data_IF_841182395915
#
_entry.id   IF_841182395915
#
_cell.length_a   1.000
_cell.length_b   1.000
_cell.length_c   1.000
_cell.angle_alpha   90.00
_cell.angle_beta   90.00
_cell.angle_gamma   90.00
#
_symmetry.space_group_name_H-M   'P 1'
#
loop_
_entity.id
_entity.type
_entity.pdbx_description
1 polymer ?
#
# COMPACT_ATOMS: atom_id res chain seq x y z
N UNK A 1 20.82 -27.63 -59.00
CA UNK A 1 20.43 -27.05 -57.90
C UNK A 1 19.49 -26.41 -57.85
N UNK A 2 18.64 -26.56 -56.53
CA UNK A 2 18.08 -25.59 -55.44
C UNK A 2 17.38 -26.08 -54.58
N UNK A 3 17.58 -25.91 -53.15
CA UNK A 3 17.04 -26.59 -52.36
C UNK A 3 15.73 -26.12 -51.75
N UNK A 4 14.98 -26.65 -51.57
CA UNK A 4 13.69 -26.19 -50.39
C UNK A 4 13.64 -27.39 -49.18
N UNK A 5 13.78 -26.75 -48.02
CA UNK A 5 13.22 -27.18 -46.47
C UNK A 5 13.58 -25.80 -45.70
N UNK A 6 12.54 -25.44 -44.36
CA UNK A 6 11.23 -26.13 -44.27
C UNK A 6 11.10 -24.72 -44.04
N UNK A 7 9.43 -24.47 -43.57
CA UNK A 7 8.96 -23.55 -43.23
C UNK A 7 8.84 -24.03 -41.75
N UNK A 8 9.47 -23.15 -40.89
CA UNK A 8 9.41 -23.28 -39.42
C UNK A 8 8.54 -22.24 -38.70
N UNK A 9 7.84 -22.95 -38.06
CA UNK A 9 6.95 -22.62 -37.74
C UNK A 9 7.35 -20.99 -36.14
N UNK A 10 6.86 -20.16 -36.29
CA UNK A 10 7.49 -19.24 -35.19
C UNK A 10 6.12 -19.49 -34.08
N UNK A 11 6.65 -19.61 -33.25
CA UNK A 11 5.82 -19.40 -32.14
C UNK A 11 5.97 -18.37 -31.03
N UNK A 12 5.33 -17.50 -31.63
CA UNK A 12 5.24 -16.21 -31.05
C UNK A 12 5.02 -15.90 -29.53
N UNK A 13 5.67 -16.27 -28.54
CA UNK A 13 5.82 -15.92 -27.42
C UNK A 13 5.63 -14.76 -26.92
N UNK A 14 4.02 -14.17 -27.21
CA UNK A 14 4.09 -12.32 -26.22
C UNK A 14 4.59 -12.50 -25.29
N UNK A 15 5.45 -11.57 -24.14
CA UNK A 15 5.66 -11.49 -23.62
C UNK A 15 4.30 -10.91 -22.81
N UNK A 16 3.44 -11.63 -21.95
CA UNK A 16 2.44 -11.42 -20.86
C UNK A 16 3.15 -9.94 -20.60
N UNK A 17 3.50 -8.63 -20.59
CA UNK A 17 3.47 -7.83 -20.09
C UNK A 17 2.71 -7.16 -18.73
N UNK A 18 3.37 -7.90 -17.87
CA UNK A 18 2.84 -7.59 -16.09
C UNK A 18 2.76 -6.43 -16.30
N UNK A 19 1.80 -5.61 -16.61
CA UNK A 19 1.33 -4.08 -16.42
C UNK A 19 1.36 -4.56 -14.72
N UNK A 20 2.05 -3.34 -13.68
CA UNK A 20 1.51 -3.33 -13.41
C UNK A 20 0.48 -2.42 -12.89
N UNK A 21 -0.69 -2.84 -11.92
CA UNK A 21 -2.29 -2.87 -12.11
C UNK A 21 -2.36 -1.25 -11.76
N UNK A 22 -2.20 -0.15 -12.46
CA UNK A 22 -3.24 0.57 -12.27
C UNK A 22 -4.46 0.94 -11.48
N UNK A 23 -4.55 1.81 -10.57
CA UNK A 23 -5.75 1.82 -9.26
C UNK A 23 -6.81 1.85 -10.10
N UNK A 24 -7.74 0.52 -10.40
CA UNK A 24 -9.12 0.51 -11.15
C UNK A 24 -9.79 1.65 -11.15
N UNK A 25 -10.16 2.15 -12.14
CA UNK A 25 -11.86 3.62 -12.55
C UNK A 25 -12.83 2.82 -11.13
N UNK A 26 -12.67 1.59 -11.02
CA UNK A 26 -13.78 1.12 -10.17
C UNK A 26 -13.75 1.19 -8.76
N UNK A 27 -11.87 0.65 -8.52
CA UNK A 27 -11.43 1.33 -6.67
C UNK A 27 -11.52 2.64 -6.18
N UNK A 28 -11.15 3.89 -7.15
CA UNK A 28 -11.39 4.60 -7.02
C UNK A 28 -12.73 5.58 -6.94
N UNK A 29 -13.70 5.26 -7.83
CA UNK A 29 -15.10 5.67 -7.59
C UNK A 29 -15.46 5.35 -6.26
N UNK A 30 -14.79 4.47 -5.10
CA UNK A 30 -15.32 3.88 -3.83
C UNK A 30 -14.81 4.46 -2.95
N UNK A 31 -13.51 5.36 -3.11
CA UNK A 31 -12.65 5.83 -2.22
C UNK A 31 -13.03 6.97 -2.22
N UNK A 32 -13.45 7.74 -0.44
CA UNK A 32 -13.74 9.08 -0.54
C UNK A 32 -12.69 9.82 -0.52
N UNK A 33 -12.95 11.18 -0.66
CA UNK A 33 -11.63 11.95 -1.52
C UNK A 33 -11.12 12.57 -0.17
N UNK A 34 -11.38 12.61 1.05
CA UNK A 34 -10.53 13.17 1.74
C UNK A 34 -10.09 12.47 2.69
N UNK A 35 -8.63 11.61 1.90
CA UNK A 35 -7.65 10.85 1.81
C UNK A 35 -6.47 11.36 3.07
N UNK A 36 -6.33 10.55 3.90
CA UNK A 36 -5.52 10.67 4.61
C UNK A 36 -3.92 9.65 4.09
N UNK A 37 -4.28 8.27 4.06
CA UNK A 37 -3.32 7.25 3.31
C UNK A 37 -4.12 6.55 2.26
N UNK A 38 -3.53 6.03 1.24
CA UNK A 38 -3.86 5.12 0.57
C UNK A 38 -2.60 4.29 0.19
N UNK A 39 -2.51 2.80 0.45
CA UNK A 39 -1.88 1.90 0.37
C UNK A 39 -2.17 0.81 -0.72
N UNK A 40 -0.94 0.37 -1.55
CA UNK A 40 -1.84 -0.89 -2.46
C UNK A 40 -0.82 -2.13 -2.27
N UNK A 41 -1.29 -3.06 -2.88
CA UNK A 41 -0.32 -4.21 -2.87
C UNK A 41 -0.57 -5.01 -3.76
N UNK A 42 -0.25 -5.40 -5.09
CA UNK A 42 -0.40 -6.23 -5.76
C UNK A 42 0.28 -7.54 -5.27
N UNK A 43 -0.78 -8.57 -4.64
CA UNK A 43 -0.52 -9.87 -4.08
C UNK A 43 0.17 -10.55 -5.11
N UNK A 44 0.12 -10.58 -6.64
CA UNK A 44 0.37 -11.28 -7.45
C UNK A 44 1.95 -11.46 -7.41
N UNK A 45 2.29 -9.94 -7.80
CA UNK A 45 3.74 -9.50 -7.65
C UNK A 45 4.57 -9.55 -6.26
N UNK A 46 3.77 -9.92 -5.32
CA UNK A 46 3.94 -10.02 -3.79
C UNK A 46 4.33 -11.98 -3.70
N UNK A 47 3.46 -13.02 -4.32
CA UNK A 47 3.78 -14.14 -4.05
C UNK A 47 4.76 -14.59 -4.62
N UNK A 48 5.19 -14.00 -6.01
CA UNK A 48 6.24 -13.93 -6.78
C UNK A 48 7.92 -14.01 -6.10
N UNK A 49 7.59 -13.06 -5.10
CA UNK A 49 9.03 -12.94 -4.16
C UNK A 49 8.97 -13.40 -2.84
N UNK A 50 10.14 -14.26 -2.59
CA UNK A 50 10.77 -14.14 -1.73
C UNK A 50 10.71 -13.42 -0.62
N UNK A 51 11.28 -12.41 -0.98
CA UNK A 51 11.32 -10.82 0.09
C UNK A 51 9.95 -10.61 0.43
N UNK A 52 9.07 -9.92 -1.03
CA UNK A 52 7.55 -10.17 -0.55
C UNK A 52 7.32 -10.68 0.70
N UNK A 53 7.36 -12.16 0.43
CA UNK A 53 6.70 -13.31 1.52
C UNK A 53 7.11 -12.90 2.66
N UNK A 54 8.55 -12.57 3.15
CA UNK A 54 9.09 -12.62 3.97
C UNK A 54 8.16 -11.26 4.87
N UNK A 55 8.59 -10.22 3.88
CA UNK A 55 7.39 -8.82 4.44
C UNK A 55 6.49 -8.81 5.20
N UNK A 56 5.37 -9.66 4.34
CA UNK A 56 4.06 -10.47 4.13
C UNK A 56 3.79 -10.36 5.66
N UNK A 57 4.77 -11.71 5.70
CA UNK A 57 4.58 -12.49 6.99
C UNK A 57 4.98 -11.69 8.75
N UNK A 58 5.62 -10.59 7.87
CA UNK A 58 5.92 -9.46 9.09
C UNK A 58 5.29 -8.15 9.54
N UNK A 59 4.58 -7.72 8.50
CA UNK A 59 4.34 -6.40 8.10
C UNK A 59 2.88 -6.40 8.32
N UNK A 60 2.13 -7.31 8.15
CA UNK A 60 0.80 -8.46 7.94
C UNK A 60 0.14 -7.17 9.26
N UNK A 61 -0.82 -6.18 8.64
CA UNK A 61 -1.21 -5.41 10.00
C UNK A 61 -2.17 -6.65 10.71
N UNK A 62 -2.53 -6.18 12.15
CA UNK A 62 -3.67 -7.18 12.43
C UNK A 62 -4.87 -7.23 11.73
N UNK A 63 -5.02 -6.18 11.13
CA UNK A 63 -6.44 -5.72 10.64
C UNK A 63 -6.28 -6.30 9.07
N UNK A 64 -5.11 -6.44 8.30
CA UNK A 64 -5.43 -7.72 7.65
C UNK A 64 -5.31 -8.99 7.67
N UNK A 65 -4.63 -9.16 8.52
CA UNK A 65 -4.86 -10.74 9.35
C UNK A 65 -6.01 -11.04 9.35
N UNK A 66 -6.96 -10.26 10.30
CA UNK A 66 -7.98 -10.43 10.29
C UNK A 66 -9.05 -10.41 9.18
N UNK A 67 -8.71 -9.30 7.87
CA UNK A 67 -9.36 -9.32 6.80
C UNK A 67 -9.18 -11.08 5.72
N UNK A 68 -8.15 -11.64 5.62
CA UNK A 68 -7.63 -12.43 5.35
C UNK A 68 -8.14 -13.72 6.17
N UNK A 69 -8.05 -13.71 7.21
CA UNK A 69 -9.09 -14.94 8.14
C UNK A 69 -10.52 -14.86 7.87
N UNK A 70 -11.01 -13.48 7.41
CA UNK A 70 -12.69 -13.40 7.22
C UNK A 70 -13.10 -13.95 5.89
N UNK A 71 -12.14 -13.95 5.21
CA UNK A 71 -11.76 -14.11 3.86
C UNK A 71 -11.90 -15.43 3.93
N UNK A 72 -11.35 -16.28 3.93
CA UNK A 72 -10.98 -17.81 4.40
C UNK A 72 -12.19 -18.02 5.43
N UNK A 73 -12.63 -17.47 6.01
CA UNK A 73 -14.02 -17.50 6.57
C UNK A 73 -15.19 -17.95 5.58
N UNK A 74 -15.03 -17.09 4.23
CA UNK A 74 -16.61 -16.80 3.31
C UNK A 74 -16.06 -17.63 2.30
N UNK A 75 -15.09 -18.56 2.83
CA UNK A 75 -14.39 -19.73 1.24
C UNK A 75 -13.81 -18.54 0.36
N UNK A 76 -13.06 -17.80 -0.09
CA UNK A 76 -12.01 -16.84 -0.28
C UNK A 76 -10.84 -17.05 0.34
N UNK A 77 -9.96 -17.75 -0.84
CA UNK A 77 -8.60 -17.96 -0.43
C UNK A 77 -7.77 -16.44 -0.98
N UNK A 78 -7.00 -15.71 0.15
CA UNK A 78 -6.35 -14.48 -0.47
C UNK A 78 -5.12 -14.77 -0.83
N UNK A 79 -4.71 -15.97 -1.19
CA UNK A 79 -3.17 -16.23 -1.58
C UNK A 79 -3.51 -16.53 -3.19
N UNK A 80 -4.66 -16.93 -3.38
CA UNK A 80 -4.63 -17.21 -5.16
C UNK A 80 -6.35 -16.31 -5.30
N UNK A 81 -7.51 -16.01 -5.00
CA UNK A 81 -8.46 -15.18 -5.09
C UNK A 81 -7.85 -13.53 -5.07
N UNK A 82 -7.03 -13.48 -4.51
CA UNK A 82 -7.01 -11.87 -4.19
C UNK A 82 -5.60 -11.66 -5.34
N UNK A 83 -5.85 -10.36 -6.09
CA UNK A 83 -4.86 -10.22 -6.58
C UNK A 83 -4.12 -9.09 -6.79
N UNK A 84 -5.02 -7.83 -5.99
CA UNK A 84 -4.81 -6.93 -5.43
C UNK A 84 -5.60 -6.04 -3.87
N UNK A 85 -4.93 -5.30 -3.52
CA UNK A 85 -5.31 -5.02 -2.40
C UNK A 85 -5.03 -3.49 -2.11
N UNK A 86 -5.97 -3.02 -1.89
CA UNK A 86 -5.87 -1.41 -1.95
C UNK A 86 -6.77 -1.09 -0.07
N UNK A 87 -5.62 -0.34 0.60
CA UNK A 87 -6.27 0.00 1.86
C UNK A 87 -6.15 1.34 1.96
N UNK A 88 -7.69 2.35 1.78
CA UNK A 88 -7.48 3.82 1.84
C UNK A 88 -8.49 3.99 3.44
N UNK A 89 -7.67 4.78 3.96
CA UNK A 89 -7.83 5.63 5.22
C UNK A 89 -7.76 7.01 4.87
N UNK A 90 -9.38 7.76 5.33
CA UNK A 90 -9.55 8.72 5.21
C UNK A 90 -10.33 9.52 5.77
N UNK A 91 -10.59 10.97 6.49
CA UNK A 91 -11.07 11.53 7.20
C UNK A 91 -13.05 11.51 6.98
N UNK A 92 -13.39 11.61 8.16
CA UNK A 92 -14.69 12.13 8.41
C UNK A 92 -15.04 12.54 10.01
N UNK A 93 -16.12 13.15 9.67
CA UNK A 93 -16.52 14.34 11.37
C UNK A 93 -15.58 13.31 12.57
N UNK A 94 -15.98 12.27 12.89
CA UNK A 94 -15.71 11.17 13.97
C UNK A 94 -14.42 10.79 13.79
N UNK A 95 -13.60 11.28 13.35
CA UNK A 95 -12.25 10.75 12.96
C UNK A 95 -11.69 10.42 11.40
N UNK A 96 -10.80 9.54 11.78
CA UNK A 96 -10.29 8.08 10.67
C UNK A 96 -11.13 7.08 10.33
N UNK A 97 -11.50 6.92 9.47
CA UNK A 97 -11.87 5.77 8.93
C UNK A 97 -11.03 4.66 7.46
N UNK A 98 -11.18 3.74 7.49
CA UNK A 98 -10.33 2.91 6.53
C UNK A 98 -11.51 1.87 5.99
N UNK A 99 -10.78 1.87 4.71
CA UNK A 99 -12.04 1.11 3.27
C UNK A 99 -10.87 -0.02 2.67
N UNK A 100 -11.12 -0.95 2.95
CA UNK A 100 -10.19 -2.22 2.09
C UNK A 100 -10.93 -2.40 0.85
N UNK A 101 -9.86 -2.57 -0.23
CA UNK A 101 -10.79 -3.01 -1.46
C UNK A 101 -9.67 -3.91 -1.76
N UNK A 102 -10.34 -5.42 -2.36
CA UNK A 102 -10.06 -6.46 -2.58
C UNK A 102 -10.15 -6.97 -4.12
N UNK A 103 -9.12 -7.04 -4.90
CA UNK A 103 -9.36 -7.12 -6.44
C UNK A 103 -8.86 -8.37 -6.65
N UNK A 104 -9.95 -9.67 -7.28
CA UNK A 104 -9.49 -10.77 -7.71
C UNK A 104 -10.35 -11.49 -8.57
N UNK A 105 -10.44 -12.87 -8.43
CA UNK A 105 -11.74 -13.65 -8.77
C UNK A 105 -12.69 -14.52 -7.79
N UNK A 106 -13.31 -14.15 -7.44
CA UNK A 106 -14.14 -14.27 -5.99
C UNK A 106 -15.06 -15.09 -6.19
N UNK A 107 -15.56 -16.15 -6.86
CA UNK A 107 -16.61 -16.74 -7.86
C UNK A 107 -17.85 -16.45 -6.76
N UNK A 108 -18.40 -15.37 -6.98
CA UNK A 108 -19.03 -14.57 -5.84
C UNK A 108 -20.44 -15.69 -5.67
N UNK A 109 -21.25 -16.58 -6.40
CA UNK A 109 -21.87 -17.17 -6.50
C UNK A 109 -21.68 -18.72 -5.24
N UNK A 110 -20.60 -19.06 -5.16
CA UNK A 110 -19.87 -19.93 -4.22
C UNK A 110 -19.41 -19.12 -2.53
N UNK A 111 -18.87 -17.87 -2.91
CA UNK A 111 -19.18 -16.45 -1.78
C UNK A 111 -20.49 -17.11 -0.68
N UNK A 112 -21.88 -16.65 -1.70
CA UNK A 112 -22.91 -16.14 -1.66
C UNK A 112 -23.47 -17.57 -0.96
N UNK A 113 -23.61 -18.85 -1.69
CA UNK A 113 -23.78 -19.37 -0.93
C UNK A 113 -23.16 -19.92 0.30
N UNK A 114 -21.91 -19.34 0.28
CA UNK A 114 -21.08 -20.11 1.85
C UNK A 114 -21.94 -19.36 2.66
N UNK A 115 -21.97 -18.16 2.34
CA UNK A 115 -22.72 -16.62 3.20
C UNK A 115 -24.05 -17.47 4.09
N UNK A 116 -24.98 -18.44 2.83
CA UNK A 116 -26.38 -18.55 3.67
C UNK A 116 -26.14 -19.86 4.33
N UNK A 117 -25.10 -20.50 3.85
CA UNK A 117 -24.83 -22.12 4.71
C UNK A 117 -24.15 -21.60 5.90
N UNK A 118 -23.57 -20.94 6.37
CA UNK A 118 -23.29 -20.19 7.38
C UNK A 118 -24.14 -19.03 7.94
N UNK A 119 -25.45 -19.04 7.42
CA UNK A 119 -26.68 -17.91 8.21
C UNK A 119 -25.70 -16.69 8.29
N UNK A 120 -25.04 -15.99 7.59
CA UNK A 120 -24.58 -15.02 7.65
C UNK A 120 -26.00 -13.78 6.95
N UNK A 121 -26.52 -12.99 7.52
CA UNK A 121 -27.52 -12.47 6.86
C UNK A 121 -26.60 -11.34 6.64
N UNK A 122 -27.27 -10.27 5.53
CA UNK A 122 -26.70 -9.05 4.91
C UNK A 122 -27.86 -8.09 5.26
N UNK A 123 -26.59 -7.03 6.22
CA UNK A 123 -27.47 -5.65 6.16
C UNK A 123 -27.50 -4.70 5.27
N UNK A 124 -28.85 -4.79 4.71
CA UNK A 124 -29.59 -4.23 3.48
C UNK A 124 -28.72 -2.75 3.95
N UNK A 125 -28.21 -1.77 2.79
CA UNK A 125 -28.16 -0.78 2.71
C UNK A 125 -27.88 0.02 0.93
N UNK A 126 -28.91 0.68 0.95
CA UNK A 126 -29.14 1.13 -0.19
C UNK A 126 -29.68 0.34 -0.86
N UNK A 127 -28.94 -0.10 -2.62
CA UNK A 127 -28.98 -1.17 -3.40
C UNK A 127 -27.82 -2.56 -3.01
N UNK A 128 -26.96 -2.22 -1.54
CA UNK A 128 -25.93 -3.09 -1.38
C UNK A 128 -26.08 -4.16 -0.29
N UNK A 129 -25.63 -4.98 -0.60
CA UNK A 129 -25.50 -6.02 0.45
C UNK A 129 -24.61 -5.96 1.09
N UNK A 130 -24.57 -5.70 2.62
CA UNK A 130 -23.47 -5.67 3.43
C UNK A 130 -23.38 -6.64 4.13
N UNK A 131 -22.61 -7.65 4.40
CA UNK A 131 -22.41 -8.95 5.32
C UNK A 131 -21.44 -8.81 6.43
N UNK A 132 -22.33 -9.25 7.53
CA UNK A 132 -21.01 -8.97 8.76
C UNK A 132 -19.93 -10.29 8.53
N UNK A 133 -18.72 -9.58 9.20
CA UNK A 133 -17.31 -11.06 9.14
C UNK A 133 -17.30 -10.72 10.15
N UNK A 134 -16.26 -11.80 10.91
CA UNK A 134 -15.42 -11.84 12.48
C UNK A 134 -14.77 -10.68 12.17
N UNK A 135 -14.84 -10.65 13.67
CA UNK A 135 -13.45 -9.10 14.35
C UNK A 135 -14.24 -7.82 13.92
N UNK A 136 -15.61 -7.79 13.61
CA UNK A 136 -16.32 -6.72 13.49
C UNK A 136 -16.23 -6.05 12.09
N UNK A 137 -15.87 -6.55 11.62
CA UNK A 137 -15.63 -6.33 9.79
C UNK A 137 -17.17 -6.66 8.94
N UNK A 138 -17.14 -5.75 8.13
CA UNK A 138 -18.06 -6.41 6.79
C UNK A 138 -17.85 -6.20 6.09
N UNK A 139 -17.77 -6.70 4.72
CA UNK A 139 -17.94 -6.97 3.35
C UNK A 139 -18.68 -6.75 2.43
N UNK A 140 -19.01 -5.91 1.29
CA UNK A 140 -19.86 -5.72 0.20
C UNK A 140 -19.29 -6.58 -0.94
N UNK A 141 -19.74 -6.92 -1.70
CA UNK A 141 -19.28 -7.68 -3.18
C UNK A 141 -19.76 -6.20 -3.76
N UNK A 142 -18.71 -5.13 -4.40
CA UNK A 142 -19.77 -4.25 -5.78
C UNK A 142 -19.72 -5.23 -7.26
N UNK A 143 -18.77 -6.00 -7.51
CA UNK A 143 -19.23 -7.07 -8.96
C UNK A 143 -18.51 -8.24 -8.65
N UNK A 144 -18.15 -9.10 -9.45
CA UNK A 144 -17.71 -10.12 -9.71
C UNK A 144 -15.86 -10.02 -9.15
N UNK A 145 -15.28 -9.36 -9.30
CA UNK A 145 -14.14 -8.72 -8.93
C UNK A 145 -13.59 -7.75 -8.08
N UNK A 146 -14.37 -7.33 -7.66
CA UNK A 146 -14.44 -6.24 -6.44
C UNK A 146 -15.10 -6.33 -5.26
N UNK A 147 -14.34 -6.35 -4.42
CA UNK A 147 -15.17 -6.53 -2.49
C UNK A 147 -14.44 -5.41 -1.91
N UNK A 148 -15.31 -5.20 -1.09
CA UNK A 148 -15.23 -3.76 0.01
C UNK A 148 -15.13 -4.32 0.94
N UNK A 149 -14.38 -4.27 2.06
CA UNK A 149 -14.08 -4.58 3.41
C UNK A 149 -13.65 -3.58 4.64
N UNK A 150 -14.26 -3.48 5.43
CA UNK A 150 -14.09 -2.62 6.84
C UNK A 150 -15.22 -2.74 8.01
N UNK A 151 -14.79 -1.94 8.65
CA UNK A 151 -15.78 -1.17 9.60
C UNK A 151 -17.75 -1.28 8.82
N UNK A 152 -18.37 -1.13 9.04
CA UNK A 152 -20.17 -0.87 8.92
C UNK A 152 -19.94 0.14 8.13
N UNK A 153 -19.32 1.58 9.22
CA UNK A 153 -19.62 2.83 9.07
C UNK A 153 -18.73 3.40 7.84
N UNK A 154 -17.12 2.19 7.83
CA UNK A 154 -16.16 3.46 6.67
C UNK A 154 -16.75 2.57 5.22
N UNK A 155 -17.52 1.16 5.44
CA UNK A 155 -18.21 0.57 3.92
C UNK A 155 -19.33 1.54 3.88
N UNK A 156 -20.33 2.15 4.44
CA UNK A 156 -21.37 3.29 4.39
C UNK A 156 -20.71 4.16 3.59
N UNK A 157 -19.88 5.04 3.98
CA UNK A 157 -19.12 6.64 3.44
C UNK A 157 -18.40 5.67 2.36
N UNK A 158 -18.24 4.50 1.41
CA UNK A 158 -17.39 4.09 0.57
C UNK A 158 -18.49 3.80 -0.57
N UNK A 159 -20.04 3.23 0.01
CA UNK A 159 -20.49 3.12 -0.71
C UNK A 159 -21.66 4.28 -1.49
N UNK A 160 -21.53 5.57 -0.31
CA UNK A 160 -22.20 7.16 -0.36
C UNK A 160 -21.88 7.34 -1.39
N UNK A 161 -19.99 7.43 -1.37
CA UNK A 161 -19.64 8.28 -2.61
C UNK A 161 -19.63 7.09 -4.03
N UNK A 162 -19.63 6.69 -3.40
CA UNK A 162 -20.34 5.14 -5.46
C UNK A 162 -21.36 6.03 -6.05
N UNK A 163 -22.30 5.81 -4.82
CA UNK A 163 -23.64 6.25 -5.49
C UNK A 163 -23.86 8.15 -5.74
N UNK A 164 -22.50 8.37 -5.30
CA UNK A 164 -22.63 9.74 -6.19
C UNK A 164 -22.89 11.33 -4.92
N UNK A 165 -22.90 10.37 -3.63
CA UNK A 165 -23.38 11.38 -2.15
C UNK A 165 -22.72 12.21 -1.36
N UNK A 166 -21.41 11.99 -2.08
CA UNK A 166 -19.88 12.49 -1.74
C UNK A 166 -19.24 12.41 -2.89
N UNK A 167 -17.79 13.31 -2.25
CA UNK A 167 -16.98 13.22 -3.46
C UNK A 167 -15.96 12.36 -3.16
N UNK A 168 -15.66 11.44 -4.39
CA UNK A 168 -14.46 10.04 -5.01
C UNK A 168 -13.41 10.65 -4.97
N UNK A 169 -11.79 9.79 -4.43
CA UNK A 169 -10.77 10.18 -4.91
C UNK A 169 -10.87 10.19 -6.69
N UNK A 170 -10.94 10.58 -7.17
CA UNK A 170 -11.43 11.12 -8.50
C UNK A 170 -11.39 12.24 -8.63
N UNK A 171 -11.79 13.19 -7.49
CA UNK A 171 -11.95 14.51 -7.05
C UNK A 171 -10.29 15.23 -6.62
N UNK A 172 -9.68 14.57 -6.04
CA UNK A 172 -8.48 15.26 -5.24
C UNK A 172 -7.49 14.57 -6.47
N UNK A 173 -7.23 15.72 -7.07
CA UNK A 173 -5.77 15.52 -8.08
C UNK A 173 -4.65 15.91 -7.38
N UNK A 174 -4.32 15.93 -6.27
CA UNK A 174 -2.90 16.46 -5.69
C UNK A 174 -3.14 14.84 -5.42
N UNK A 175 -3.95 13.88 -4.70
CA UNK A 175 -3.58 12.65 -4.67
C UNK A 175 -3.35 11.87 -5.69
N UNK A 176 -4.48 11.82 -6.84
CA UNK A 176 -4.43 11.07 -7.88
C UNK A 176 -2.78 11.45 -8.95
N UNK A 177 -1.94 12.66 -8.71
CA UNK A 177 -1.51 12.36 -10.14
C UNK A 177 0.11 11.73 -9.05
N UNK A 178 -0.13 12.11 -7.86
CA UNK A 178 1.19 11.25 -6.87
C UNK A 178 0.86 9.74 -7.24
N UNK A 179 -0.36 9.20 -6.77
CA UNK A 179 -0.49 7.52 -7.51
C UNK A 179 0.00 7.30 -8.84
N UNK A 180 -0.04 8.44 -9.57
CA UNK A 180 0.43 7.99 -11.27
C UNK A 180 2.20 7.68 -11.33
N UNK A 181 2.90 8.39 -10.50
CA UNK A 181 3.89 8.13 -10.16
C UNK A 181 4.64 7.08 -9.11
N UNK A 182 3.62 6.20 -9.29
CA UNK A 182 4.05 5.02 -8.12
C UNK A 182 3.35 3.74 -8.51
N UNK A 183 1.81 3.78 -8.88
CA UNK A 183 1.05 2.85 -9.18
C UNK A 183 1.54 1.40 -10.10
N UNK A 184 2.78 1.46 -10.68
CA UNK A 184 3.62 0.28 -11.31
C UNK A 184 3.96 -0.50 -10.51
N UNK A 185 4.61 -0.04 -8.92
CA UNK A 185 5.32 -1.05 -8.42
C UNK A 185 4.20 -1.95 -7.08
N UNK A 186 5.18 -2.65 -6.71
CA UNK A 186 4.19 -4.41 -6.16
C UNK A 186 3.47 -3.89 -5.04
N UNK A 187 4.08 -2.71 -4.21
CA UNK A 187 3.66 -2.51 -2.96
C UNK A 187 3.80 -0.23 -3.20
N UNK A 188 3.14 -0.04 -3.31
CA UNK A 188 3.15 1.40 -3.23
C UNK A 188 2.31 2.54 -2.05
N UNK A 189 1.96 3.78 -1.84
CA UNK A 189 1.62 4.54 -1.13
C UNK A 189 1.51 5.78 -1.22
N UNK A 190 0.84 6.19 -1.29
CA UNK A 190 0.44 8.21 -0.82
C UNK A 190 -0.28 8.50 0.26
N UNK A 191 0.56 9.74 0.81
CA UNK A 191 -0.43 10.29 2.04
C UNK A 191 -0.20 11.24 1.65
N UNK A 192 -1.30 11.91 2.15
CA UNK A 192 -1.67 13.65 2.09
C UNK A 192 -0.41 14.46 3.50
N UNK A 193 -0.67 15.20 3.09
CA UNK A 193 -0.01 16.26 4.50
C UNK A 193 -0.12 16.29 5.45
N UNK A 194 -0.86 15.85 6.21
CA UNK A 194 -1.13 15.47 7.98
C UNK A 194 -0.58 13.54 8.04
N UNK A 195 -0.71 12.79 6.81
CA UNK A 195 0.08 11.47 7.19
C UNK A 195 1.53 11.50 6.90
N UNK A 196 1.94 12.43 5.76
CA UNK A 196 3.30 12.44 5.41
C UNK A 196 3.89 12.84 6.96
N UNK A 197 2.99 14.08 7.43
CA UNK A 197 3.86 15.13 8.71
C UNK A 197 3.79 13.55 10.37
N UNK A 198 2.82 12.84 10.04
CA UNK A 198 2.96 11.80 10.95
C UNK A 198 3.59 10.82 11.26
N UNK A 199 3.91 10.49 9.85
CA UNK A 199 4.75 9.29 9.32
C UNK A 199 6.56 10.04 9.62
N UNK A 200 7.25 11.07 8.95
CA UNK A 200 7.94 11.56 9.56
C UNK A 200 8.43 12.09 11.15
N UNK A 201 7.13 12.20 11.48
CA UNK A 201 7.33 12.31 12.78
C UNK A 201 7.44 11.05 13.69
N UNK A 202 7.59 9.94 13.43
CA UNK A 202 7.39 8.94 13.63
C UNK A 202 9.09 8.35 13.25
N UNK A 203 9.24 8.74 12.41
CA UNK A 203 10.91 7.88 11.79
C UNK A 203 11.61 8.71 12.25
N UNK A 204 11.98 9.71 12.17
CA UNK A 204 12.58 11.11 12.97
C UNK A 204 12.23 10.62 15.16
N UNK A 205 11.74 10.04 15.69
CA UNK A 205 11.49 9.59 16.56
C UNK A 205 12.32 10.81 17.33
N UNK A 206 13.02 10.19 18.61
CA UNK A 206 13.44 11.96 19.10
C UNK A 206 13.74 12.98 18.36
N UNK A 207 14.49 12.60 17.45
CA UNK A 207 14.92 14.00 16.98
C UNK A 207 13.82 14.64 16.03
N UNK A 208 12.43 14.23 16.10
CA UNK A 208 11.25 14.84 15.91
C UNK A 208 10.84 16.32 16.86
N UNK A 209 11.86 16.31 18.06
CA UNK A 209 11.61 17.14 18.93
C UNK A 209 12.52 18.27 18.99
N UNK A 210 13.72 17.90 17.83
CA UNK A 210 14.61 19.08 17.45
C UNK A 210 13.95 20.53 17.61
N UNK A 211 14.79 21.48 17.63
CA UNK A 211 14.21 23.17 17.05
C UNK A 211 13.99 22.91 15.43
N UNK A 212 14.91 22.48 15.03
CA UNK A 212 14.86 22.47 13.62
C UNK A 212 13.48 21.82 12.86
N UNK A 213 13.24 20.59 13.48
CA UNK A 213 11.77 20.32 13.07
C UNK A 213 10.35 21.20 13.41
N UNK A 214 10.72 21.48 14.29
CA UNK A 214 9.82 22.39 14.48
C UNK A 214 9.17 23.32 14.21
N UNK A 215 10.23 24.04 14.02
CA UNK A 215 10.42 25.19 12.54
C UNK A 215 9.59 24.97 11.21
N UNK A 216 10.20 23.45 10.66
CA UNK A 216 9.68 22.73 9.24
C UNK A 216 8.59 22.40 8.97
N UNK A 217 7.93 21.91 10.06
CA UNK A 217 6.73 20.18 9.94
C UNK A 217 5.86 20.54 9.34
N UNK A 218 5.31 22.47 9.53
CA UNK A 218 3.84 22.84 8.82
C UNK A 218 4.14 23.16 7.31
N UNK A 219 5.73 22.80 6.87
CA UNK A 219 5.85 22.75 5.72
C UNK A 219 6.37 21.49 4.82
N UNK A 220 6.19 20.64 5.58
CA UNK A 220 6.00 19.03 4.77
C UNK A 220 4.68 18.78 4.28
N UNK A 221 4.67 18.36 3.28
CA UNK A 221 3.70 18.22 2.17
C UNK A 221 3.30 16.47 2.21
N UNK A 222 2.78 16.59 0.66
CA UNK A 222 2.59 15.30 0.73
C UNK A 222 3.71 13.98 0.45
N UNK A 223 3.34 12.91 0.24
CA UNK A 223 4.68 11.66 0.48
C UNK A 223 4.10 10.66 -0.17
N UNK A 224 4.68 10.08 -1.32
CA UNK A 224 4.86 8.84 -1.68
C UNK A 224 5.92 8.04 -2.05
N UNK A 225 5.74 6.64 -1.63
CA UNK A 225 6.73 5.19 -1.85
C UNK A 225 6.41 4.43 -2.30
N UNK A 226 7.17 3.50 -2.99
CA UNK A 226 7.09 2.57 -3.67
C UNK A 226 8.07 1.34 -3.56
N UNK A 227 8.08 0.27 -3.47
CA UNK A 227 8.88 -0.96 -3.15
C UNK A 227 8.33 -1.99 -4.70
N UNK A 228 9.67 -2.80 -4.94
CA UNK A 228 9.95 -3.52 -6.26
C UNK A 228 10.83 -4.56 -5.29
N UNK A 229 10.22 -5.72 -5.91
CA UNK A 229 10.89 -6.79 -5.66
C UNK A 229 11.58 -7.83 -6.70
N UNK A 230 11.56 -7.38 -8.14
CA UNK A 230 11.58 -7.73 -9.32
C UNK A 230 12.89 -8.70 -9.51
N UNK A 231 13.92 -7.95 -8.57
CA UNK A 231 15.35 -8.16 -8.63
C UNK A 231 16.01 -7.48 -7.48
N UNK A 232 16.36 -8.31 -6.17
CA UNK A 232 16.11 -7.89 -4.79
C UNK A 232 15.08 -6.93 -4.17
N UNK A 233 15.45 -6.14 -3.45
CA UNK A 233 14.42 -5.18 -2.93
C UNK A 233 14.64 -4.01 -2.91
N UNK A 234 13.84 -3.14 -3.06
CA UNK A 234 14.03 -1.50 -4.01
C UNK A 234 13.17 -0.66 -3.28
N UNK A 235 13.11 0.47 -2.40
CA UNK A 235 12.16 1.13 -2.03
C UNK A 235 12.86 2.45 -2.14
N UNK A 236 11.61 3.49 -2.52
CA UNK A 236 11.64 4.54 -2.65
C UNK A 236 10.98 5.41 -2.12
N UNK A 237 11.40 6.62 -1.50
CA UNK A 237 10.24 7.73 -0.57
C UNK A 237 10.15 8.96 -1.42
N UNK A 238 9.34 9.86 -1.48
CA UNK A 238 9.81 10.87 -1.78
C UNK A 238 8.27 11.74 -1.15
N UNK A 239 9.24 12.93 -0.51
CA UNK A 239 8.47 13.75 0.27
C UNK A 239 8.41 14.63 -0.17
N UNK A 240 7.31 15.44 -0.50
CA UNK A 240 7.46 16.57 -1.19
C UNK A 240 7.58 17.59 0.37
N UNK A 241 7.59 19.00 -0.07
CA UNK A 241 7.84 20.40 1.08
C UNK A 241 7.42 21.08 0.14
N UNK A 242 7.57 22.70 0.99
CA UNK A 242 6.67 23.85 0.44
C UNK A 242 8.42 24.96 -0.06
N UNK A 243 9.48 23.83 0.40
CA UNK A 243 10.72 25.06 -0.74
C UNK A 243 11.90 23.86 -0.39
N UNK A 244 12.81 24.38 -0.93
CA UNK A 244 14.47 23.53 -0.64
C UNK A 244 15.02 23.54 0.34
N UNK A 245 14.82 24.23 1.29
CA UNK A 245 15.43 24.95 2.28
C UNK A 245 14.34 23.68 3.16
N UNK A 246 14.11 23.47 3.69
CA UNK A 246 12.88 22.27 4.54
C UNK A 246 13.28 21.40 3.58
N UNK A 247 13.52 20.53 2.16
CA UNK A 247 14.03 19.74 1.71
C UNK A 247 15.41 19.05 2.30
N UNK A 248 16.06 20.43 2.33
CA UNK A 248 17.54 20.20 2.95
C UNK A 248 17.78 19.98 4.33
N UNK A 249 16.84 20.65 4.85
CA UNK A 249 16.67 20.53 6.31
C UNK A 249 16.43 19.00 7.01
N UNK A 250 15.28 18.38 6.20
CA UNK A 250 15.34 17.03 6.25
C UNK A 250 15.87 16.19 5.87
N UNK A 251 16.81 16.35 4.73
CA UNK A 251 17.54 15.18 4.63
C UNK A 251 18.90 15.79 5.53
N UNK A 252 19.40 16.42 6.32
CA UNK A 252 20.54 16.68 7.05
C UNK A 252 19.63 15.89 8.49
N UNK A 253 18.36 16.09 9.06
CA UNK A 253 18.27 15.30 9.93
C UNK A 253 17.76 13.77 9.63
N UNK A 254 17.42 13.77 8.47
CA UNK A 254 17.74 12.06 8.21
C UNK A 254 18.74 11.57 8.33
N UNK A 255 19.44 11.98 7.48
CA UNK A 255 21.16 11.56 8.09
C UNK A 255 21.81 11.47 9.46
N UNK A 256 21.88 12.47 10.09
CA UNK A 256 22.10 12.35 11.56
C UNK A 256 21.09 11.27 12.21
N UNK A 257 19.92 11.14 11.93
CA UNK A 257 19.43 9.55 12.42
C UNK A 257 19.68 8.58 11.92
N UNK A 258 19.90 8.39 10.83
CA UNK A 258 20.87 7.17 10.09
C UNK A 258 22.08 6.96 11.09
N UNK A 259 22.95 7.70 10.90
CA UNK A 259 24.55 7.70 11.50
C UNK A 259 24.08 6.94 13.15
N UNK A 260 23.36 8.34 13.94
CA UNK A 260 23.00 7.78 15.32
C UNK A 260 22.24 6.15 15.63
N UNK A 261 21.51 5.78 14.25
CA UNK A 261 21.09 4.46 14.35
C UNK A 261 22.26 3.20 14.16
N UNK A 262 23.21 3.62 13.32
CA UNK A 262 24.12 3.01 13.25
C UNK A 262 25.16 2.57 14.05
N UNK A 263 25.56 3.26 14.64
CA UNK A 263 26.26 3.35 16.45
C UNK A 263 25.85 2.12 17.14
N UNK A 264 24.52 2.03 17.00
CA UNK A 264 23.78 0.75 17.64
C UNK A 264 23.54 -0.30 16.91
N UNK A 265 23.52 -0.54 15.74
CA UNK A 265 22.93 -1.00 14.93
C UNK A 265 24.00 -2.79 15.29
N UNK A 266 23.26 -3.64 14.77
CA UNK A 266 23.97 -5.33 14.07
C UNK A 266 24.55 -5.29 13.16
N UNK A 267 25.70 -6.04 13.02
CA UNK A 267 26.00 -5.65 11.28
C UNK A 267 25.25 -5.90 10.17
N UNK A 268 24.32 -6.47 10.11
CA UNK A 268 23.11 -6.85 9.30
C UNK A 268 22.86 -5.21 8.96
N UNK A 269 21.81 -4.40 10.16
CA UNK A 269 21.35 -3.77 9.82
C UNK A 269 22.49 -2.68 9.80
N UNK A 270 23.81 -2.28 9.81
CA UNK A 270 24.84 -1.58 9.53
C UNK A 270 24.90 -1.83 7.88
N UNK A 271 25.18 -2.60 7.33
CA UNK A 271 25.16 -2.68 5.84
C UNK A 271 23.54 -2.39 5.38
N UNK A 272 22.59 -3.02 5.31
CA UNK A 272 21.05 -1.80 5.37
C UNK A 272 20.84 -0.43 5.56
N UNK A 273 21.93 0.35 6.74
CA UNK A 273 22.01 1.87 7.17
C UNK A 273 23.18 2.51 5.55
N UNK A 274 23.81 1.43 5.51
CA UNK A 274 25.03 1.70 4.09
C UNK A 274 24.10 1.75 2.59
N UNK A 275 23.48 1.34 2.59
CA UNK A 275 22.56 0.95 1.01
C UNK A 275 21.99 2.09 1.35
N UNK A 276 21.21 2.91 2.26
CA UNK A 276 20.16 4.01 2.15
C UNK A 276 21.16 5.20 1.66
N UNK A 277 20.65 5.98 0.64
CA UNK A 277 21.05 7.02 0.01
C UNK A 277 19.63 8.27 0.24
N UNK A 278 20.23 9.15 1.25
CA UNK A 278 19.04 10.24 1.60
C UNK A 278 19.91 11.54 0.69
N UNK A 279 18.51 12.56 0.07
CA UNK A 279 19.46 13.40 -0.67
C UNK A 279 17.84 14.20 -1.12
N UNK A 280 17.96 15.36 -1.53
CA UNK A 280 17.32 16.24 -1.37
C UNK A 280 17.35 17.19 -2.81
N UNK A 281 16.12 17.50 -3.50
CA UNK A 281 16.21 18.29 -4.76
C UNK A 281 14.95 18.75 -5.15
N UNK A 282 15.18 20.33 -5.47
CA UNK A 282 13.84 21.45 -5.64
C UNK A 282 12.61 21.21 -5.15
N UNK A 283 12.76 21.29 -4.21
CA UNK A 283 11.38 21.17 -2.62
C UNK A 283 11.33 19.89 -2.32
N UNK A 284 11.42 19.21 -2.84
CA UNK A 284 11.19 17.40 -2.55
C UNK A 284 12.92 16.85 -1.68
N UNK A 285 12.36 15.95 -0.72
CA UNK A 285 13.39 14.96 -0.14
C UNK A 285 13.13 13.33 -0.61
N UNK A 286 14.43 13.02 -0.84
CA UNK A 286 13.99 11.32 -1.91
C UNK A 286 14.33 10.46 -0.67
N UNK A 287 14.55 9.24 -0.11
CA UNK A 287 15.08 8.54 0.10
C UNK A 287 14.96 6.78 -0.93
N UNK A 288 16.25 6.20 -1.11
CA UNK A 288 16.43 5.22 -1.56
C UNK A 288 16.96 4.07 -0.84
N UNK A 289 16.36 3.31 -1.41
CA UNK A 289 17.14 1.88 -0.62
C UNK A 289 17.44 0.81 -1.32
N UNK A 290 18.27 0.15 -1.94
CA UNK A 290 18.66 -1.32 -2.96
C UNK A 290 18.97 -2.35 -1.90
N UNK A 291 18.78 -3.59 -1.85
CA UNK A 291 19.11 -4.69 -1.07
C UNK A 291 19.03 -5.99 -2.36
N UNK A 292 19.51 -6.89 -1.70
CA UNK A 292 19.06 -8.33 -2.24
C UNK A 292 18.58 -9.07 -1.30
N UNK A 293 17.81 -9.99 -1.83
CA UNK A 293 16.85 -10.69 -1.07
C UNK A 293 17.01 -11.49 0.10
N UNK A 294 18.31 -11.79 0.15
CA UNK A 294 18.80 -12.95 1.37
C UNK A 294 19.44 -11.77 2.15
N UNK A 295 20.06 -10.26 2.24
CA UNK A 295 20.13 -9.50 2.86
C UNK A 295 18.21 -8.78 3.59
N UNK A 296 17.60 -8.42 2.45
CA UNK A 296 16.07 -8.14 2.80
C UNK A 296 15.62 -9.24 4.01
N UNK A 297 15.49 -10.48 3.58
CA UNK A 297 14.82 -11.45 4.76
C UNK A 297 15.84 -11.01 6.13
N UNK A 298 17.05 -11.14 6.41
CA UNK A 298 17.66 -10.67 7.36
C UNK A 298 17.34 -9.65 8.14
N UNK A 299 16.85 -8.67 7.39
CA UNK A 299 16.85 -6.82 7.47
C UNK A 299 15.40 -7.23 8.15
N UNK A 300 14.37 -7.56 7.25
CA UNK A 300 12.73 -7.98 8.52
C UNK A 300 13.08 -8.71 9.13
N UNK A 301 13.91 -9.44 10.16
CA UNK A 301 13.58 -10.22 11.05
C UNK A 301 14.38 -9.18 12.17
N UNK A 302 15.31 -8.03 12.15
CA UNK A 302 16.04 -7.53 12.94
C UNK A 302 14.73 -6.68 13.97
N UNK A 303 15.77 -6.03 15.21
CA UNK A 303 14.92 -5.13 15.36
C UNK A 303 14.72 -3.34 14.91
N UNK A 304 15.60 -3.00 13.98
CA UNK A 304 15.99 -1.78 13.60
C UNK A 304 14.50 -2.12 12.62
N UNK A 305 14.23 -3.09 11.91
CA UNK A 305 12.97 -2.93 11.25
C UNK A 305 11.68 -3.33 12.55
N UNK A 306 11.87 -3.71 12.84
CA UNK A 306 10.79 -4.06 14.09
C UNK A 306 10.09 -2.72 15.01
N UNK A 307 11.25 -1.70 14.87
CA UNK A 307 11.07 -0.56 15.41
C UNK A 307 10.36 0.74 14.05
N UNK A 308 10.57 0.52 13.21
CA UNK A 308 10.10 1.07 12.13
C UNK A 308 8.67 0.72 11.47
N UNK A 309 8.31 -0.50 12.02
CA UNK A 309 7.03 -1.91 11.81
C UNK A 309 6.16 -1.49 12.13
N UNK A 310 6.27 -0.54 13.13
CA UNK A 310 4.84 -0.36 14.80
C UNK A 310 4.04 1.10 14.84
#
# INVERSE_FOLDING_TARGET
MKYGIPALAALCLAPVFSFGSSLASATRAVIPADIQQIINVDYRGMEDSQSGQALKARVLPDQLKKFETALKGVGVDPDKDVEQLTFASFRVKSGLQVVGIAQGDFAVNKVVARLKTKKIKPAVYRDSAMYPLDGGLSMTLLDNYNMLFGDSASLKSALDVRDGLGSSLNSNSAITDMISSVDSDTIWSVLDEKGTQEMMKSALGDASNLADYNAIKNRIKNSAYKMDFGNGVKFNLKVITSDAFTAATLKTLLQAGVLYKKMNATPTEKVALDNLVVDSDSGALKLKFETDDRKFVSLVNSDLFAAISK
#
